data_IF_259474337126
#
_entry.id   IF_259474337126
#
_cell.length_a   1.000
_cell.length_b   1.000
_cell.length_c   1.000
_cell.angle_alpha   90.00
_cell.angle_beta   90.00
_cell.angle_gamma   90.00
#
_symmetry.space_group_name_H-M   'P 1'
#
loop_
_entity.id
_entity.type
_entity.pdbx_description
1 polymer ?
#
# COMPACT_ATOMS: atom_id res chain seq x y z
N UNK A 1 -7.86 0.56 5.26
CA UNK A 1 -8.79 1.26 4.76
C UNK A 1 -9.33 0.67 3.53
N UNK A 2 -8.52 0.30 2.39
CA UNK A 2 -8.61 -0.27 1.47
C UNK A 2 -9.82 -1.36 1.13
N UNK A 3 -10.38 -2.15 2.43
CA UNK A 3 -10.94 -3.31 2.32
C UNK A 3 -12.49 -2.78 2.74
N UNK A 4 -12.28 -1.54 3.15
CA UNK A 4 -13.85 -0.89 3.65
C UNK A 4 -14.03 0.02 2.32
N UNK A 5 -13.19 0.44 1.48
CA UNK A 5 -13.39 0.96 0.17
C UNK A 5 -14.32 -0.24 -0.73
N UNK A 6 -13.39 -0.87 -0.86
CA UNK A 6 -13.72 -2.23 -1.49
C UNK A 6 -15.38 -2.58 -1.29
N UNK A 7 -15.72 -2.72 -0.24
CA UNK A 7 -16.87 -3.12 0.46
C UNK A 7 -18.09 -2.20 -0.21
N UNK A 8 -17.77 -0.55 -0.25
CA UNK A 8 -18.81 0.03 -0.24
C UNK A 8 -18.82 0.39 -2.17
N UNK A 9 -17.99 0.97 -2.60
CA UNK A 9 -17.86 0.99 -4.31
C UNK A 9 -17.30 0.00 -5.28
N UNK A 10 -16.83 -1.38 -4.77
CA UNK A 10 -16.54 -2.53 -6.07
C UNK A 10 -17.63 -2.95 -6.72
N UNK A 11 -19.25 -2.65 -6.01
CA UNK A 11 -20.23 -3.12 -7.07
C UNK A 11 -21.26 -1.95 -7.61
N UNK A 12 -20.61 -0.48 -7.26
CA UNK A 12 -21.59 0.47 -7.71
C UNK A 12 -21.37 0.43 -9.10
N UNK A 13 -22.43 0.55 -9.39
CA UNK A 13 -22.47 0.68 -11.66
C UNK A 13 -21.27 2.27 -12.07
N UNK A 14 -21.52 2.92 -11.61
CA UNK A 14 -20.74 4.01 -11.55
C UNK A 14 -19.61 4.03 -11.27
N UNK A 15 -19.31 3.15 -10.39
CA UNK A 15 -17.64 3.64 -9.89
C UNK A 15 -17.12 2.17 -10.83
N UNK A 16 -18.26 0.90 -11.41
CA UNK A 16 -17.47 0.45 -12.25
C UNK A 16 -17.34 0.26 -13.88
N UNK A 17 -18.05 1.39 -14.14
CA UNK A 17 -18.48 2.08 -15.54
C UNK A 17 -17.05 2.80 -15.43
N UNK A 18 -16.74 3.83 -14.77
CA UNK A 18 -15.95 4.88 -14.82
C UNK A 18 -14.56 4.13 -14.50
N UNK A 19 -14.32 3.10 -13.75
CA UNK A 19 -12.90 2.54 -13.99
C UNK A 19 -12.74 1.73 -14.93
N UNK A 20 -13.81 1.42 -15.55
CA UNK A 20 -13.49 0.61 -17.05
C UNK A 20 -13.40 1.67 -18.51
N UNK A 21 -14.01 2.47 -18.22
CA UNK A 21 -13.60 3.83 -19.12
C UNK A 21 -12.25 4.44 -19.27
N UNK A 22 -11.53 4.15 -17.62
CA UNK A 22 -10.51 4.74 -17.59
C UNK A 22 -8.88 3.49 -18.33
N UNK A 23 -9.38 2.34 -18.59
CA UNK A 23 -8.75 1.49 -18.61
C UNK A 23 -8.80 1.35 -20.00
N UNK A 24 -9.92 1.43 -20.56
CA UNK A 24 -10.69 1.43 -22.24
C UNK A 24 -9.34 2.41 -22.69
N UNK A 25 -9.62 3.78 -22.29
CA UNK A 25 -8.81 5.68 -22.55
C UNK A 25 -7.75 5.43 -22.75
N UNK A 26 -7.09 4.16 -21.45
CA UNK A 26 -5.28 4.17 -21.55
C UNK A 26 -4.89 3.24 -22.76
N UNK A 27 -5.90 1.93 -22.89
CA UNK A 27 -5.07 1.38 -24.03
C UNK A 27 -5.55 1.86 -25.08
N UNK A 28 -6.07 3.20 -25.79
CA UNK A 28 -7.21 3.34 -26.55
C UNK A 28 -5.57 5.01 -27.17
N UNK A 29 -5.02 5.17 -25.87
CA UNK A 29 -4.62 6.40 -26.31
C UNK A 29 -2.70 6.53 -25.77
N UNK A 30 -2.42 5.32 -25.61
CA UNK A 30 -1.10 5.37 -24.93
C UNK A 30 -0.09 5.33 -26.03
N UNK A 31 -0.61 5.31 -27.09
CA UNK A 31 0.00 5.56 -28.18
C UNK A 31 0.21 6.25 -29.61
N UNK A 32 -0.54 7.59 -28.79
CA UNK A 32 -1.03 8.76 -29.48
C UNK A 32 -0.64 9.76 -29.04
N UNK A 33 -0.71 10.94 -29.79
CA UNK A 33 -0.68 12.48 -29.15
C UNK A 33 -1.11 12.69 -27.99
N UNK A 34 -2.49 12.00 -27.19
CA UNK A 34 -2.75 12.13 -26.20
C UNK A 34 -2.33 11.44 -25.09
N UNK A 35 -1.51 10.90 -24.99
CA UNK A 35 -0.95 9.71 -24.14
C UNK A 35 0.07 10.57 -22.50
N UNK A 36 0.03 11.76 -23.09
CA UNK A 36 0.67 12.73 -21.67
C UNK A 36 -0.31 13.23 -21.22
N UNK A 37 -2.02 12.53 -21.31
CA UNK A 37 -2.72 12.85 -20.56
C UNK A 37 -3.66 11.63 -19.89
N UNK A 38 -2.81 10.74 -20.07
CA UNK A 38 -3.25 9.48 -19.67
C UNK A 38 -3.45 9.32 -18.19
N UNK A 39 -4.67 8.77 -17.76
CA UNK A 39 -4.67 8.34 -16.42
C UNK A 39 -3.71 7.40 -15.90
N UNK A 40 -3.81 7.64 -14.48
CA UNK A 40 -2.88 6.53 -13.78
C UNK A 40 -3.25 4.97 -14.27
N UNK A 41 -1.86 4.30 -14.09
CA UNK A 41 -2.15 2.76 -14.24
C UNK A 41 -2.83 2.45 -12.77
N UNK A 42 -4.16 1.78 -13.08
CA UNK A 42 -4.87 1.38 -12.00
C UNK A 42 -4.42 -0.53 -12.76
N UNK A 43 -3.89 -1.47 -11.39
CA UNK A 43 -3.65 -2.66 -11.02
C UNK A 43 -4.60 -3.28 -10.68
N UNK A 44 -5.74 -4.35 -10.98
CA UNK A 44 -6.57 -4.82 -10.50
C UNK A 44 -6.69 -4.75 -8.71
N UNK A 45 -5.46 -6.18 -8.70
CA UNK A 45 -5.24 -6.38 -7.44
C UNK A 45 -5.27 -5.37 -6.26
N UNK A 46 -4.42 -4.10 -6.80
CA UNK A 46 -4.31 -2.61 -6.07
C UNK A 46 -5.52 -1.74 -6.29
N UNK A 47 -6.60 -1.72 -6.95
CA UNK A 47 -7.22 -1.08 -7.13
C UNK A 47 -7.76 -0.20 -5.88
N UNK A 48 -8.22 -0.35 -4.81
CA UNK A 48 -8.56 0.62 -3.55
C UNK A 48 -7.78 0.92 -2.77
N UNK A 49 -6.21 0.24 -3.54
CA UNK A 49 -4.67 0.94 -2.26
C UNK A 49 -4.31 2.32 -3.27
N UNK A 50 -4.33 2.23 -4.43
CA UNK A 50 -4.28 3.31 -5.04
C UNK A 50 -4.91 4.12 -5.68
N UNK A 51 -6.37 4.14 -4.89
CA UNK A 51 -7.36 5.11 -5.74
C UNK A 51 -6.59 6.59 -5.62
N UNK A 52 -6.41 6.89 -4.64
CA UNK A 52 -6.04 8.59 -4.97
C UNK A 52 -5.26 8.88 -5.97
N UNK A 53 -4.52 8.30 -6.37
CA UNK A 53 -3.93 9.00 -7.94
C UNK A 53 -4.68 8.82 -9.58
N UNK A 54 -5.48 8.17 -9.25
CA UNK A 54 -6.41 8.22 -10.47
C UNK A 54 -7.97 9.63 -9.82
N UNK A 55 -7.93 9.21 -8.55
CA UNK A 55 -8.99 10.51 -8.05
C UNK A 55 -8.54 11.72 -8.16
N UNK A 56 -7.32 12.26 -7.68
CA UNK A 56 -6.67 13.14 -8.14
C UNK A 56 -6.35 13.37 -9.31
N UNK A 57 -5.87 13.01 -10.41
CA UNK A 57 -6.02 12.58 -11.93
C UNK A 57 -7.25 13.08 -12.66
N UNK A 58 -8.18 12.52 -11.93
CA UNK A 58 -9.81 12.81 -12.29
C UNK A 58 -10.03 14.23 -12.18
N UNK A 59 -9.86 14.57 -10.83
CA UNK A 59 -9.92 15.90 -10.62
C UNK A 59 -9.69 16.98 -10.98
N UNK A 60 -8.79 16.77 -10.98
CA UNK A 60 -7.17 17.81 -12.49
C UNK A 60 -7.84 17.79 -13.68
N UNK A 61 -8.62 17.09 -14.56
CA UNK A 61 -8.95 16.72 -15.52
C UNK A 61 -10.05 17.55 -15.70
N UNK A 62 -11.14 17.37 -14.77
CA UNK A 62 -11.99 18.50 -14.11
C UNK A 62 -12.27 19.48 -14.74
N UNK A 63 -11.11 19.87 -13.40
CA UNK A 63 -10.44 21.72 -13.12
C UNK A 63 -9.95 22.06 -14.46
N UNK A 64 -9.00 21.64 -15.34
CA UNK A 64 -8.73 21.64 -16.31
C UNK A 64 -9.11 21.80 -17.82
N UNK A 65 -10.74 20.97 -17.70
CA UNK A 65 -11.29 20.47 -18.90
C UNK A 65 -11.37 21.51 -19.66
N UNK A 66 -12.05 22.84 -19.46
CA UNK A 66 -12.30 23.95 -20.64
C UNK A 66 -10.92 24.82 -20.75
N UNK A 67 -9.89 24.34 -20.61
CA UNK A 67 -8.73 24.72 -21.03
C UNK A 67 -8.04 23.70 -21.94
N UNK A 68 -8.29 22.64 -22.35
CA UNK A 68 -7.59 21.38 -23.48
C UNK A 68 -8.19 21.79 -24.73
N UNK A 69 -7.00 21.40 -25.27
CA UNK A 69 -7.46 21.60 -26.98
C UNK A 69 -8.39 21.00 -27.25
N UNK A 70 -9.29 21.16 -28.62
CA UNK A 70 -10.76 20.39 -28.99
C UNK A 70 -10.06 19.07 -28.79
N UNK A 71 -9.55 18.23 -29.54
CA UNK A 71 -9.40 17.06 -29.33
C UNK A 71 -9.06 16.25 -27.88
N UNK A 72 -8.57 16.69 -27.36
CA UNK A 72 -8.49 16.55 -25.31
C UNK A 72 -9.80 16.41 -24.95
N UNK A 73 -10.59 17.20 -25.23
CA UNK A 73 -11.93 17.59 -24.68
C UNK A 73 -12.67 16.66 -25.50
N UNK A 74 -12.60 16.33 -26.65
CA UNK A 74 -13.70 14.98 -26.86
C UNK A 74 -13.06 13.90 -26.69
N UNK A 75 -11.61 13.60 -26.13
CA UNK A 75 -11.34 12.05 -25.75
C UNK A 75 -11.68 12.28 -24.53
N UNK A 76 -11.53 12.91 -23.80
CA UNK A 76 -11.96 13.04 -21.91
C UNK A 76 -13.69 13.83 -21.85
N UNK A 77 -14.17 13.77 -22.57
CA UNK A 77 -15.52 14.38 -22.54
C UNK A 77 -16.11 13.72 -21.43
N UNK A 78 -16.45 12.34 -21.03
CA UNK A 78 -17.14 11.22 -20.49
C UNK A 78 -16.32 11.75 -18.60
N UNK A 79 -15.33 12.53 -18.57
CA UNK A 79 -15.04 12.72 -17.02
C UNK A 79 -16.07 13.58 -16.53
N UNK A 80 -16.73 14.38 -17.43
CA UNK A 80 -17.89 15.10 -16.70
C UNK A 80 -18.91 14.94 -16.66
N UNK A 81 -19.35 13.66 -16.82
CA UNK A 81 -20.60 12.53 -16.06
C UNK A 81 -19.86 12.20 -14.78
N UNK A 82 -19.06 11.85 -14.38
CA UNK A 82 -18.14 11.18 -13.52
C UNK A 82 -18.04 12.26 -12.41
N UNK A 83 -18.23 13.44 -12.43
CA UNK A 83 -17.80 14.40 -11.29
C UNK A 83 -18.27 14.60 -10.36
N UNK A 84 -19.44 13.71 -9.53
CA UNK A 84 -20.05 13.98 -8.72
C UNK A 84 -19.43 12.64 -7.57
N UNK A 85 -19.44 11.40 -8.30
CA UNK A 85 -18.19 10.30 -7.60
C UNK A 85 -16.50 11.15 -7.98
N UNK A 86 -16.18 11.49 -8.65
CA UNK A 86 -15.24 11.74 -7.88
C UNK A 86 -14.68 13.01 -7.17
N UNK A 87 -16.01 13.48 -7.06
CA UNK A 87 -15.54 14.63 -5.41
C UNK A 87 -16.28 14.04 -4.38
N UNK A 88 -16.92 13.06 -4.66
CA UNK A 88 -17.54 12.02 -3.25
C UNK A 88 -16.01 11.20 -2.99
N UNK A 89 -15.52 10.23 -3.86
CA UNK A 89 -14.16 9.80 -3.80
C UNK A 89 -13.09 10.65 -3.29
N UNK A 90 -13.00 12.04 -3.42
CA UNK A 90 -11.80 12.43 -3.49
C UNK A 90 -12.24 13.10 -1.42
N UNK A 91 -13.27 13.58 -1.04
CA UNK A 91 -13.82 13.35 0.87
C UNK A 91 -13.50 12.23 0.77
N UNK A 92 -13.76 11.19 0.78
CA UNK A 92 -13.26 9.63 1.47
C UNK A 92 -11.47 9.34 1.36
N UNK A 93 -11.15 9.67 0.62
CA UNK A 93 -9.73 9.76 0.05
C UNK A 93 -9.10 10.65 1.25
N UNK A 94 -9.47 11.80 1.21
CA UNK A 94 -8.90 12.76 2.73
C UNK A 94 -9.37 12.65 3.93
N UNK A 95 -10.06 11.58 4.14
CA UNK A 95 -10.41 11.55 5.09
C UNK A 95 -9.97 10.34 5.68
N UNK A 96 -9.22 9.11 4.50
CA UNK A 96 -8.32 8.19 4.88
C UNK A 96 -6.77 8.50 5.07
N UNK A 97 -6.53 9.49 4.81
CA UNK A 97 -4.95 10.21 4.69
C UNK A 97 -5.07 10.90 5.58
N UNK A 98 -5.92 11.64 6.27
CA UNK A 98 -5.78 12.09 7.65
C UNK A 98 -5.64 10.92 9.09
N UNK A 99 -6.56 9.98 8.63
CA UNK A 99 -6.85 9.05 9.55
C UNK A 99 -5.32 8.69 9.88
N UNK A 100 -4.92 7.99 8.38
CA UNK A 100 -3.50 7.47 8.34
C UNK A 100 -2.34 8.39 8.72
N UNK A 101 -2.10 9.63 8.40
CA UNK A 101 -1.40 10.57 9.23
C UNK A 101 -1.50 10.40 10.52
N UNK A 102 -2.41 10.71 11.14
CA UNK A 102 -2.78 10.72 12.58
C UNK A 102 -2.39 9.02 13.09
N UNK A 103 -2.49 8.30 12.81
CA UNK A 103 -1.76 6.93 13.12
C UNK A 103 -0.83 6.73 12.59
N UNK A 104 -0.28 7.26 11.39
CA UNK A 104 0.97 6.97 11.69
C UNK A 104 1.98 7.82 12.56
N UNK A 105 1.59 8.79 12.65
CA UNK A 105 2.67 9.97 13.90
C UNK A 105 2.72 9.58 14.90
N UNK A 106 1.30 9.05 15.28
CA UNK A 106 1.00 9.25 17.03
C UNK A 106 1.29 7.54 17.32
N UNK A 107 0.74 6.75 16.54
CA UNK A 107 0.55 5.38 16.88
C UNK A 107 -0.71 4.57 17.37
N UNK A 108 -1.34 4.12 17.38
CA UNK A 108 -2.89 3.42 17.65
C UNK A 108 -2.56 3.31 18.58
N UNK A 109 -3.58 3.90 19.53
CA UNK A 109 -4.02 4.52 20.99
C UNK A 109 -5.07 4.71 21.30
N UNK A 110 -6.35 4.70 22.73
CA UNK A 110 -7.35 4.92 22.30
C UNK A 110 -7.69 6.31 22.86
N UNK A 111 -6.27 7.05 22.56
CA UNK A 111 -6.59 8.41 22.44
C UNK A 111 -6.17 9.05 21.20
N UNK A 112 -5.29 8.17 19.92
CA UNK A 112 -5.82 8.44 18.57
C UNK A 112 -6.54 7.69 18.38
N UNK A 113 -7.30 6.74 18.65
CA UNK A 113 -8.71 6.40 17.94
C UNK A 113 -9.32 7.20 18.14
N UNK A 114 -9.70 7.50 18.93
CA UNK A 114 -10.78 8.55 19.93
C UNK A 114 -10.82 10.19 18.70
N UNK A 115 -9.40 10.62 18.61
CA UNK A 115 -9.21 11.48 17.51
C UNK A 115 -9.57 11.17 16.14
N UNK A 116 -9.35 10.29 15.25
CA UNK A 116 -9.73 9.31 14.19
C UNK A 116 -11.52 9.23 13.87
N UNK A 117 -12.13 8.92 15.26
CA UNK A 117 -13.37 9.07 15.18
C UNK A 117 -13.92 9.84 15.20
N UNK A 118 -13.48 11.10 16.16
CA UNK A 118 -14.20 12.31 15.93
C UNK A 118 -14.04 13.21 14.60
N UNK A 119 -12.76 12.87 13.85
CA UNK A 119 -12.37 13.69 12.46
C UNK A 119 -13.69 12.68 11.54
N UNK A 120 -13.76 11.52 11.17
CA UNK A 120 -14.83 10.82 10.14
C UNK A 120 -16.45 10.89 11.09
N UNK A 121 -16.77 11.28 11.54
CA UNK A 121 -18.32 11.93 12.46
C UNK A 121 -18.14 13.32 11.98
N UNK A 122 -17.47 13.66 11.87
CA UNK A 122 -16.96 15.63 11.86
C UNK A 122 -16.95 15.37 10.12
N UNK A 123 -16.72 14.56 9.37
CA UNK A 123 -16.50 15.32 8.14
C UNK A 123 -16.82 14.57 6.91
N UNK A 124 -17.06 12.90 7.43
CA UNK A 124 -17.58 11.97 6.55
C UNK A 124 -18.74 11.61 6.60
N UNK A 125 -19.94 11.19 7.89
CA UNK A 125 -20.73 10.94 7.72
C UNK A 125 -22.44 11.74 7.45
N UNK A 126 -21.35 13.12 7.34
CA UNK A 126 -22.86 13.84 7.03
C UNK A 126 -23.98 13.71 5.96
N UNK A 127 -24.42 12.80 5.16
CA UNK A 127 -25.52 12.55 4.84
C UNK A 127 -25.75 10.77 4.57
N UNK A 128 -26.03 10.69 6.02
CA UNK A 128 -26.40 9.50 6.30
C UNK A 128 -26.48 7.58 5.52
N UNK A 129 -27.27 8.23 4.23
CA UNK A 129 -27.70 7.20 3.48
C UNK A 129 -26.35 7.12 1.84
N UNK A 130 -25.46 8.11 2.10
CA UNK A 130 -24.44 8.53 1.05
C UNK A 130 -23.56 7.12 1.11
N UNK A 131 -23.26 7.00 -0.05
CA UNK A 131 -21.51 6.09 0.19
C UNK A 131 -20.81 6.26 1.02
N UNK A 132 -20.75 7.62 0.87
CA UNK A 132 -19.71 8.41 1.49
C UNK A 132 -19.46 8.08 3.44
N UNK A 133 -20.71 7.97 3.71
CA UNK A 133 -21.40 7.55 4.96
C UNK A 133 -21.20 6.04 5.25
N UNK A 134 -21.26 5.63 4.33
CA UNK A 134 -20.99 4.05 4.93
C UNK A 134 -19.83 3.49 4.92
N UNK A 135 -18.52 4.42 4.02
CA UNK A 135 -17.24 4.74 4.45
C UNK A 135 -16.93 4.80 5.55
N UNK A 136 -17.58 5.85 6.05
CA UNK A 136 -17.21 7.06 7.80
C UNK A 136 -17.39 5.72 8.22
N UNK A 137 -19.00 5.18 8.21
CA UNK A 137 -19.28 3.69 9.37
C UNK A 137 -18.38 3.22 9.33
N UNK A 138 -17.55 2.27 8.54
CA UNK A 138 -16.76 1.26 8.00
C UNK A 138 -15.42 1.69 8.88
N UNK A 139 -15.13 2.78 8.78
CA UNK A 139 -14.12 3.46 9.05
C UNK A 139 -13.91 3.04 10.87
N UNK A 140 -15.44 3.84 11.22
CA UNK A 140 -15.93 4.10 12.90
C UNK A 140 -15.61 2.40 14.05
N UNK A 141 -15.95 1.54 12.89
CA UNK A 141 -16.03 -0.16 13.03
C UNK A 141 -14.91 -0.97 13.13
N UNK A 142 -13.87 -0.77 12.08
CA UNK A 142 -12.36 -0.82 12.32
C UNK A 142 -11.81 -0.13 13.67
N UNK A 143 -12.08 1.23 13.95
CA UNK A 143 -11.28 1.73 14.91
C UNK A 143 -11.73 0.83 16.39
N UNK A 144 -13.20 1.24 16.23
CA UNK A 144 -14.02 0.38 17.57
C UNK A 144 -13.40 -1.32 17.97
N UNK A 145 -13.20 -1.90 17.11
CA UNK A 145 -12.33 -3.15 16.93
C UNK A 145 -11.14 -3.03 17.28
N UNK A 146 -10.07 -2.70 16.53
CA UNK A 146 -9.18 -2.03 17.07
C UNK A 146 -8.74 -1.12 18.17
N UNK A 147 -9.68 -0.28 18.93
CA UNK A 147 -10.10 0.15 20.65
C UNK A 147 -9.83 -0.81 21.26
N UNK A 148 -10.54 -1.89 21.46
CA UNK A 148 -11.04 -3.23 21.83
C UNK A 148 -9.80 -3.97 21.84
N UNK A 149 -8.67 -4.19 21.89
CA UNK A 149 -7.46 -4.99 21.49
C UNK A 149 -6.64 -4.45 22.42
N UNK A 150 -6.61 -3.05 22.69
CA UNK A 150 -6.15 -2.02 23.43
C UNK A 150 -5.90 -2.29 25.21
N UNK A 151 -4.96 -2.46 25.27
CA UNK A 151 -4.97 -2.38 26.89
C UNK A 151 -4.46 -1.43 27.60
N UNK A 152 -4.56 -0.72 28.23
CA UNK A 152 -4.17 0.50 29.12
C UNK A 152 -3.73 2.07 28.50
N UNK A 153 -2.77 2.26 28.72
CA UNK A 153 -2.18 3.43 28.09
C UNK A 153 -1.30 2.47 26.88
N UNK A 154 -1.73 1.62 26.32
CA UNK A 154 -0.85 1.14 25.32
C UNK A 154 -0.87 2.10 23.47
N UNK A 155 0.35 1.83 23.09
CA UNK A 155 0.31 2.59 21.73
C UNK A 155 0.85 1.43 21.00
N UNK A 156 0.04 1.05 19.62
CA UNK A 156 0.34 0.40 19.11
C UNK A 156 1.03 1.47 17.27
N UNK A 157 2.48 0.26 16.82
CA UNK A 157 2.70 0.91 15.73
C UNK A 157 2.34 0.05 14.50
N UNK A 158 1.21 0.83 13.58
CA UNK A 158 0.38 0.30 13.35
C UNK A 158 0.73 0.77 11.42
N UNK A 159 1.32 1.48 11.27
CA UNK A 159 2.56 1.17 9.85
C UNK A 159 3.36 -0.25 9.75
N UNK A 160 3.06 -0.75 8.40
CA UNK A 160 4.00 -1.40 7.55
C UNK A 160 5.30 -0.98 7.31
N UNK A 161 5.34 0.34 6.92
CA UNK A 161 6.14 1.18 6.44
C UNK A 161 8.29 0.87 6.98
N UNK A 162 7.84 0.87 7.58
CA UNK A 162 9.03 0.15 8.14
C UNK A 162 9.59 -0.91 8.15
N UNK A 163 8.71 -2.14 7.83
CA UNK A 163 8.70 -3.55 7.67
C UNK A 163 9.10 -3.94 5.74
N UNK A 164 8.18 -2.61 5.17
CA UNK A 164 8.51 -2.77 4.12
C UNK A 164 9.64 -1.62 3.53
N UNK A 165 10.25 -0.75 4.33
CA UNK A 165 11.20 -0.82 3.98
C UNK A 165 12.31 -1.28 4.14
N UNK A 166 12.32 -2.47 5.08
CA UNK A 166 13.36 -3.21 5.70
C UNK A 166 13.60 -4.14 4.27
N UNK A 167 12.45 -4.64 4.19
CA UNK A 167 12.38 -5.69 2.68
C UNK A 167 12.66 -5.33 1.58
N UNK A 168 12.38 -4.25 1.30
CA UNK A 168 12.87 -3.19 -0.08
C UNK A 168 14.29 -3.31 0.00
N UNK A 169 14.93 -2.95 1.12
CA UNK A 169 16.82 -3.21 1.58
C UNK A 169 17.28 -4.41 1.11
N UNK A 170 16.56 -5.24 1.57
CA UNK A 170 16.91 -6.86 1.63
C UNK A 170 17.03 -6.83 0.34
N UNK A 171 16.12 -7.04 -0.29
CA UNK A 171 15.41 -7.44 -1.88
C UNK A 171 16.73 -6.70 -2.34
N UNK A 172 16.72 -5.40 -2.30
CA UNK A 172 17.95 -4.46 -3.17
C UNK A 172 19.76 -5.15 -3.03
N UNK A 173 19.65 -5.75 -2.01
CA UNK A 173 20.82 -6.44 -1.40
C UNK A 173 21.22 -7.94 -2.01
N UNK A 174 19.67 -8.63 -2.35
CA UNK A 174 19.41 -9.59 -2.66
C UNK A 174 19.99 -9.85 -4.33
N UNK A 175 21.16 -11.48 -4.21
CA UNK A 175 21.40 -11.35 -5.26
C UNK A 175 20.40 -11.52 -6.56
N UNK A 176 20.21 -10.84 -7.66
CA UNK A 176 19.35 -10.57 -8.76
C UNK A 176 18.80 -11.88 -9.33
N UNK A 177 19.49 -13.08 -9.01
CA UNK A 177 19.50 -14.67 -9.29
C UNK A 177 18.04 -14.94 -8.72
N UNK A 178 16.87 -15.11 -9.54
CA UNK A 178 15.75 -15.77 -9.15
C UNK A 178 16.01 -17.43 -8.60
N UNK A 179 16.87 -18.07 -9.38
CA UNK A 179 17.08 -19.34 -8.68
C UNK A 179 17.68 -19.89 -7.02
N UNK A 180 17.99 -18.55 -6.50
CA UNK A 180 18.28 -18.81 -5.31
C UNK A 180 17.22 -18.88 -3.99
N UNK A 181 16.49 -18.62 -4.45
CA UNK A 181 15.00 -18.81 -3.18
C UNK A 181 15.77 -17.80 -2.11
N UNK A 182 14.97 -18.22 -1.14
CA UNK A 182 15.34 -18.00 0.24
C UNK A 182 16.59 -18.92 0.59
N UNK A 183 17.65 -17.48 1.07
CA UNK A 183 18.70 -18.34 1.74
C UNK A 183 18.98 -17.76 3.84
N UNK A 184 19.95 -18.17 3.76
CA UNK A 184 20.33 -17.82 5.17
C UNK A 184 21.06 -15.95 5.13
N UNK A 185 21.01 -15.95 4.35
CA UNK A 185 21.18 -14.61 3.96
C UNK A 185 19.65 -13.35 4.58
N UNK A 186 18.46 -13.98 4.58
CA UNK A 186 17.22 -13.24 5.60
C UNK A 186 17.17 -13.66 6.57
N UNK A 187 18.49 -13.85 7.68
CA UNK A 187 18.87 -13.35 8.88
C UNK A 187 19.27 -12.00 9.16
N UNK A 188 19.51 -11.38 7.79
CA UNK A 188 20.20 -10.06 8.13
C UNK A 188 19.44 -8.99 8.14
N UNK A 189 17.97 -9.05 8.09
CA UNK A 189 16.72 -8.22 7.87
C UNK A 189 16.30 -7.53 9.09
N UNK A 190 17.09 -8.43 10.47
CA UNK A 190 16.66 -7.42 11.53
C UNK A 190 18.06 -6.62 12.05
N UNK A 191 18.74 -6.59 11.12
CA UNK A 191 20.42 -5.71 11.31
C UNK A 191 19.74 -4.31 10.56
N UNK A 192 19.02 -4.34 9.60
CA UNK A 192 18.94 -3.01 8.55
C UNK A 192 18.21 -1.90 9.55
N UNK A 193 17.01 -1.78 10.52
CA UNK A 193 17.12 -0.83 11.12
C UNK A 193 17.63 -0.66 11.83
N UNK A 194 18.56 -0.87 12.80
CA UNK A 194 19.62 -0.97 13.45
C UNK A 194 20.90 -0.45 12.57
N UNK A 195 21.09 -0.94 11.80
CA UNK A 195 22.40 0.00 11.08
C UNK A 195 22.07 1.88 10.18
N UNK A 196 21.33 1.37 10.02
CA UNK A 196 20.40 2.56 9.26
C UNK A 196 20.44 3.87 10.44
N UNK A 197 20.52 3.54 12.18
CA UNK A 197 20.39 4.82 12.40
C UNK A 197 22.12 4.86 13.11
N UNK A 198 22.86 5.83 12.74
CA UNK A 198 24.24 6.41 12.90
C UNK A 198 24.25 6.01 14.62
N UNK A 199 23.79 7.00 15.51
CA UNK A 199 23.80 6.58 16.92
C UNK A 199 23.95 5.25 17.54
N UNK A 200 23.07 4.56 16.81
CA UNK A 200 22.86 2.70 17.63
C UNK A 200 24.16 2.12 16.85
N UNK A 201 24.58 2.44 15.51
CA UNK A 201 25.31 1.65 14.84
C UNK A 201 26.89 1.77 15.41
N UNK A 202 27.55 3.13 16.52
CA UNK A 202 28.35 3.18 16.67
C UNK A 202 28.32 2.81 18.57
N UNK A 203 27.24 2.39 18.66
CA UNK A 203 27.13 1.78 20.33
C UNK A 203 28.22 0.07 19.92
N UNK A 204 27.38 -0.78 18.43
CA UNK A 204 27.48 -2.04 17.90
C UNK A 204 28.85 -2.67 18.22
N UNK A 205 29.18 -3.07 18.68
CA UNK A 205 29.99 -3.90 19.34
C UNK A 205 29.99 -5.19 18.13
N UNK A 206 29.90 -5.46 16.50
CA UNK A 206 30.28 -6.87 15.94
C UNK A 206 31.03 -7.46 16.32
N UNK A 207 32.16 -7.22 17.12
CA UNK A 207 33.41 -7.90 17.44
C UNK A 207 32.61 -9.45 18.31
N UNK A 208 32.33 -8.86 19.35
CA UNK A 208 31.62 -9.29 20.59
C UNK A 208 30.50 -10.44 20.30
N UNK A 209 29.21 -9.37 19.31
CA UNK A 209 28.22 -9.89 19.11
C UNK A 209 28.52 -11.28 18.11
N UNK A 210 29.29 -11.46 17.41
CA UNK A 210 29.48 -12.84 16.01
C UNK A 210 30.48 -13.72 16.78
N UNK A 211 31.10 -13.48 18.30
CA UNK A 211 32.04 -14.21 18.31
C UNK A 211 31.45 -15.66 18.83
N UNK A 212 30.24 -15.89 19.25
CA UNK A 212 30.16 -17.15 19.71
C UNK A 212 29.06 -17.66 18.23
N UNK A 213 29.26 -16.96 16.91
CA UNK A 213 28.24 -17.59 16.06
C UNK A 213 29.21 -18.00 15.05
N UNK A 214 28.79 -19.56 15.20
CA UNK A 214 29.52 -20.31 13.55
C UNK A 214 28.68 -20.42 12.59
N UNK A 215 29.57 -20.73 11.76
CA UNK A 215 28.62 -20.78 10.28
C UNK A 215 28.29 -21.83 10.25
N UNK A 216 28.66 -22.91 10.43
CA UNK A 216 28.08 -24.19 10.92
C UNK A 216 26.22 -24.31 11.52
N UNK A 217 26.15 -23.37 12.33
CA UNK A 217 24.66 -23.08 13.14
C UNK A 217 23.84 -22.21 12.10
N UNK A 218 24.63 -21.42 11.18
CA UNK A 218 23.94 -21.02 10.57
C UNK A 218 22.99 -21.99 9.23
N UNK A 219 24.41 -23.06 8.97
CA UNK A 219 24.24 -23.85 7.80
C UNK A 219 22.72 -25.01 8.60
N UNK A 220 23.04 -25.58 9.53
CA UNK A 220 22.09 -26.27 10.09
C UNK A 220 20.81 -25.21 10.25
N UNK A 221 20.46 -24.41 11.03
CA UNK A 221 19.50 -23.57 10.95
C UNK A 221 18.38 -23.82 9.54
N UNK A 222 19.71 -23.16 8.75
CA UNK A 222 19.19 -22.43 7.05
C UNK A 222 18.49 -24.45 6.43
N UNK A 223 19.41 -25.39 7.09
CA UNK A 223 18.83 -26.58 6.49
C UNK A 223 16.90 -26.80 7.04
N UNK A 224 16.85 -26.74 8.40
CA UNK A 224 15.83 -26.71 9.11
C UNK A 224 14.66 -26.15 8.85
N UNK A 225 15.09 -24.70 8.87
CA UNK A 225 14.11 -23.53 8.79
C UNK A 225 13.64 -23.07 7.13
N UNK A 226 14.50 -23.11 6.39
CA UNK A 226 14.41 -22.58 4.93
C UNK A 226 13.56 -23.38 4.11
N UNK A 227 12.66 -23.47 3.60
CA UNK A 227 11.93 -24.12 2.21
C UNK A 227 13.23 -24.29 1.35
N UNK A 228 13.39 -25.90 0.98
CA UNK A 228 14.30 -26.23 -0.35
C UNK A 228 13.65 -25.31 -2.05
N UNK A 229 14.90 -24.71 -2.29
CA UNK A 229 15.10 -24.28 -3.22
C UNK A 229 15.15 -25.63 -4.44
N UNK A 230 13.76 -25.48 -5.00
CA UNK A 230 13.37 -26.70 -5.83
C UNK A 230 14.31 -26.91 -7.12
N UNK A 231 14.40 -25.69 -7.72
CA UNK A 231 15.59 -25.42 -8.77
C UNK A 231 16.88 -26.40 -8.58
N UNK A 232 17.58 -25.67 -7.40
CA UNK A 232 18.26 -26.26 -6.78
C UNK A 232 18.56 -27.92 -6.91
N UNK A 233 17.55 -28.29 -6.02
CA UNK A 233 17.73 -29.78 -5.85
C UNK A 233 17.18 -30.93 -7.06
N UNK A 234 16.65 -29.88 -8.33
CA UNK A 234 16.41 -30.57 -9.70
C UNK A 234 17.58 -30.05 -10.41
N UNK A 235 18.42 -29.71 -10.16
CA UNK A 235 19.90 -29.35 -10.68
C UNK A 235 20.81 -30.10 -10.38
N UNK A 236 20.73 -30.79 -9.26
CA UNK A 236 21.35 -31.84 -8.39
C UNK A 236 21.39 -32.93 -8.66
N UNK A 237 19.93 -33.45 -8.95
CA UNK A 237 19.51 -34.54 -9.56
C UNK A 237 19.98 -34.91 -10.94
N UNK A 238 19.69 -33.76 -11.89
CA UNK A 238 20.07 -33.97 -13.08
C UNK A 238 22.05 -34.18 -12.80
N UNK A 239 22.49 -33.28 -12.24
CA UNK A 239 24.16 -33.39 -12.16
C UNK A 239 24.30 -34.96 -11.67
N UNK A 240 23.71 -36.04 -10.60
CA UNK A 240 23.82 -37.23 -10.54
C UNK A 240 23.30 -38.49 -11.08
N UNK A 241 22.72 -37.96 -12.38
CA UNK A 241 22.27 -38.72 -13.53
C UNK A 241 22.72 -38.86 -15.10
N UNK A 242 23.78 -37.36 -15.06
CA UNK A 242 24.54 -37.49 -16.26
C UNK A 242 26.34 -38.03 -15.22
#
# INVERSE_FOLDING_TARGET
MGVILKKVYEKQSDFVEFTTLLGKKRLQYHLTDKAYLLPPNMRAISRFMNMSSWVLWGNEMLDCYDTLPGKMQEAYAFIKDYGSLLKELQAVLCAVRHVEAICKNEGLSVITSRKCKLYVITHVLGNAHSRQARAGIGMLEYFNREEALLTGNMSINISSDIIESTFGIYKSKKSPNKLYGVTSFVLTIPLYPKVSNESVTKTINFKERIVNVKLKDISTWSTEHLSKNWVTERTKTLRKVS
#
